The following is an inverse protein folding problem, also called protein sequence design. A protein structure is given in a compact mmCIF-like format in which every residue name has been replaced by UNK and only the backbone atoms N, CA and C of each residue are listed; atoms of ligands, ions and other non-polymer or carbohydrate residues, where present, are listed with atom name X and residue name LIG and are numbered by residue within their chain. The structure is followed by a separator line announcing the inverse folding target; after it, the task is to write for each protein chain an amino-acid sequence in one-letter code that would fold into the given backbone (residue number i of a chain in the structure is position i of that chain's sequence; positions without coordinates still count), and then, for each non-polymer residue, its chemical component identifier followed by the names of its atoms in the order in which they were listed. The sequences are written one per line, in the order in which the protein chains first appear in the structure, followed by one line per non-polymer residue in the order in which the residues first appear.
data_IF_031713040561
#
_entry.id   IF_031713040561
#
_cell.length_a   1.000
_cell.length_b   1.000
_cell.length_c   1.000
_cell.angle_alpha   90.00
_cell.angle_beta   90.00
_cell.angle_gamma   90.00
#
_symmetry.space_group_name_H-M   'P 1'
#
loop_
_entity.id
_entity.type
_entity.pdbx_description
1 polymer ?
#
# COMPACT_ATOMS: atom_id res chain seq x y z
N UNK A 1 12.47 -3.30 21.81
CA UNK A 1 12.21 -4.71 20.51
C UNK A 1 13.74 -4.62 19.69
N UNK A 2 14.78 -6.18 19.47
CA UNK A 2 15.41 -5.98 18.68
C UNK A 2 15.16 -7.06 17.59
N UNK A 3 15.78 -6.85 16.92
CA UNK A 3 15.55 -8.06 15.36
C UNK A 3 14.98 -9.31 15.78
N UNK A 4 16.37 -9.98 17.15
CA UNK A 4 16.09 -11.53 17.45
C UNK A 4 15.11 -11.62 18.20
N UNK A 5 14.08 -10.53 19.33
CA UNK A 5 12.96 -10.73 19.45
C UNK A 5 11.65 -10.32 18.66
N UNK A 6 12.06 -9.63 17.47
CA UNK A 6 10.88 -9.91 16.75
C UNK A 6 10.97 -11.40 16.02
N UNK A 7 12.04 -12.15 15.69
CA UNK A 7 12.20 -13.83 15.47
C UNK A 7 11.31 -14.42 16.20
N UNK A 8 11.99 -14.68 17.56
CA UNK A 8 11.23 -15.44 18.51
C UNK A 8 9.99 -15.01 18.52
N UNK A 9 9.33 -13.93 18.88
CA UNK A 9 8.16 -13.75 18.59
C UNK A 9 7.44 -14.21 17.66
N UNK A 10 7.91 -13.84 16.28
CA UNK A 10 7.13 -14.84 14.97
C UNK A 10 7.34 -16.48 15.08
N UNK A 11 8.08 -16.82 15.45
CA UNK A 11 8.35 -18.43 15.65
C UNK A 11 7.26 -18.84 16.63
N UNK A 12 7.12 -18.15 18.01
CA UNK A 12 6.33 -18.52 18.59
C UNK A 12 4.82 -18.40 18.44
N UNK A 13 4.49 -17.12 17.54
CA UNK A 13 3.00 -17.40 17.13
C UNK A 13 2.87 -17.93 15.90
N UNK A 14 3.89 -18.35 15.18
CA UNK A 14 3.53 -19.27 14.06
C UNK A 14 3.75 -20.54 14.64
N UNK A 15 4.22 -21.15 15.62
CA UNK A 15 4.19 -22.26 16.45
C UNK A 15 2.75 -22.51 16.79
N UNK A 16 1.94 -21.72 17.96
CA UNK A 16 1.01 -21.51 18.81
C UNK A 16 -0.45 -21.77 17.39
N UNK A 17 0.40 -20.76 16.05
CA UNK A 17 -0.97 -21.30 15.09
C UNK A 17 -0.91 -22.81 14.45
N UNK A 18 0.14 -23.15 14.35
CA UNK A 18 0.80 -24.32 13.54
C UNK A 18 -0.23 -25.30 14.73
N UNK A 19 0.05 -25.42 15.99
CA UNK A 19 -0.71 -26.10 16.86
C UNK A 19 -2.33 -26.16 17.05
N UNK A 20 -2.94 -24.70 17.06
CA UNK A 20 -4.33 -24.56 16.71
C UNK A 20 -4.81 -25.80 15.57
N UNK A 21 -3.83 -25.51 14.38
CA UNK A 21 -4.42 -26.10 12.97
C UNK A 21 -4.86 -27.40 13.26
N UNK A 22 -3.15 -27.55 13.92
CA UNK A 22 -3.23 -29.39 13.80
C UNK A 22 -4.35 -30.58 14.71
N UNK A 23 -4.58 -29.15 15.64
CA UNK A 23 -6.04 -30.12 16.96
C UNK A 23 -7.34 -29.83 16.10
N UNK A 24 -7.66 -28.53 15.10
CA UNK A 24 -8.91 -28.35 14.27
C UNK A 24 -8.29 -29.61 13.38
N UNK A 25 -7.71 -29.95 12.74
CA UNK A 25 -7.78 -31.32 11.78
C UNK A 25 -7.89 -32.47 12.26
N UNK A 26 -7.00 -32.87 14.01
CA UNK A 26 -7.73 -33.68 14.30
C UNK A 26 -8.73 -33.91 15.20
N UNK A 27 -9.52 -32.79 15.49
CA UNK A 27 -10.99 -32.82 16.11
C UNK A 27 -11.75 -32.95 14.63
N UNK A 28 -11.59 -32.33 13.42
CA UNK A 28 -12.31 -32.81 12.27
C UNK A 28 -12.32 -34.00 11.98
N UNK A 29 -11.08 -35.20 11.83
CA UNK A 29 -11.28 -36.15 11.53
C UNK A 29 -11.75 -37.38 12.89
N UNK A 30 -11.55 -36.96 14.03
CA UNK A 30 -12.56 -37.05 14.50
C UNK A 30 -14.07 -37.18 14.48
N UNK A 31 -14.85 -35.91 14.11
CA UNK A 31 -16.03 -35.90 14.16
C UNK A 31 -15.99 -37.05 12.76
N UNK A 32 -15.81 -36.88 11.59
CA UNK A 32 -15.77 -37.79 10.54
C UNK A 32 -15.72 -39.23 11.02
N UNK A 33 -14.96 -39.78 11.77
CA UNK A 33 -15.06 -41.23 12.25
C UNK A 33 -16.25 -41.40 12.83
N UNK A 34 -16.63 -40.53 14.06
CA UNK A 34 -17.77 -40.90 14.58
C UNK A 34 -19.18 -40.67 13.57
N UNK A 35 -18.96 -39.91 12.51
CA UNK A 35 -20.00 -40.20 11.85
C UNK A 35 -20.02 -41.60 10.69
N UNK A 36 -18.71 -42.60 11.00
CA UNK A 36 -18.13 -43.37 10.20
C UNK A 36 -19.75 -44.14 9.19
N UNK A 37 -19.87 -44.03 8.23
CA UNK A 37 -20.31 -44.69 6.62
C UNK A 37 -22.26 -44.97 7.34
N UNK A 38 -22.34 -44.36 8.67
CA UNK A 38 -23.68 -44.64 8.79
C UNK A 38 -24.74 -43.35 8.48
N UNK A 39 -25.50 -43.56 7.38
CA UNK A 39 -26.14 -42.77 7.28
C UNK A 39 -27.22 -42.64 8.61
N UNK A 40 -27.82 -41.21 8.88
CA UNK A 40 -28.05 -41.50 10.04
C UNK A 40 -29.48 -40.84 9.80
N UNK A 41 -30.42 -41.33 9.95
CA UNK A 41 -31.56 -41.09 9.17
C UNK A 41 -33.13 -41.54 10.38
N UNK A 42 -34.23 -40.62 10.26
CA UNK A 42 -35.37 -40.45 11.12
C UNK A 42 -35.26 -41.54 12.14
N UNK A 43 -35.10 -42.71 11.42
CA UNK A 43 -35.62 -44.20 12.12
C UNK A 43 -34.00 -44.39 13.30
N UNK A 44 -33.22 -43.70 13.43
CA UNK A 44 -32.28 -44.55 14.13
C UNK A 44 -31.38 -43.26 14.51
N UNK A 45 -31.93 -42.02 14.77
CA UNK A 45 -31.08 -40.91 15.50
C UNK A 45 -30.92 -40.78 17.00
N UNK A 46 -31.93 -41.85 17.65
CA UNK A 46 -32.37 -41.64 18.63
C UNK A 46 -30.99 -43.02 19.44
N UNK A 47 -31.24 -43.77 18.66
CA UNK A 47 -30.23 -44.84 19.15
C UNK A 47 -28.29 -44.44 18.52
N UNK A 48 -28.46 -43.29 17.42
CA UNK A 48 -27.30 -42.97 17.15
C UNK A 48 -26.62 -42.00 18.53
N UNK A 49 -27.70 -40.91 18.97
CA UNK A 49 -27.43 -40.22 19.81
C UNK A 49 -27.02 -40.99 21.32
N UNK A 50 -27.84 -41.88 21.59
CA UNK A 50 -27.56 -42.55 23.20
C UNK A 50 -26.16 -43.07 22.93
N UNK A 51 -25.92 -44.16 22.00
CA UNK A 51 -24.56 -44.83 21.83
C UNK A 51 -23.41 -44.22 21.63
N UNK A 52 -23.37 -42.84 21.39
CA UNK A 52 -22.57 -41.48 21.24
C UNK A 52 -22.86 -40.45 21.90
N UNK A 53 -23.36 -40.34 23.25
CA UNK A 53 -23.52 -39.09 23.66
C UNK A 53 -22.11 -38.54 24.51
N UNK A 54 -21.78 -39.67 24.92
CA UNK A 54 -20.17 -39.50 25.64
C UNK A 54 -19.51 -38.94 24.54
N UNK A 55 -19.03 -39.17 23.57
CA UNK A 55 -18.16 -38.56 22.19
C UNK A 55 -18.29 -37.63 21.97
N UNK A 56 -19.66 -37.55 21.85
CA UNK A 56 -19.95 -35.91 21.59
C UNK A 56 -19.97 -34.95 22.44
N UNK A 57 -20.30 -35.40 23.81
CA UNK A 57 -19.99 -34.26 24.85
C UNK A 57 -18.46 -33.83 24.47
N UNK A 58 -17.51 -35.11 24.53
CA UNK A 58 -15.96 -34.73 24.60
C UNK A 58 -15.49 -34.25 23.22
N UNK A 59 -15.94 -34.05 22.13
CA UNK A 59 -15.92 -33.02 20.68
C UNK A 59 -16.33 -32.12 20.94
N UNK A 60 -17.12 -32.06 21.98
CA UNK A 60 -17.91 -30.50 22.04
C UNK A 60 -17.08 -29.79 23.21
N UNK A 61 -16.48 -30.93 24.25
CA UNK A 61 -15.30 -29.65 25.03
C UNK A 61 -13.96 -29.37 24.19
N UNK A 62 -13.35 -30.51 23.73
CA UNK A 62 -12.09 -30.07 22.83
C UNK A 62 -12.53 -28.90 22.01
N UNK A 63 -13.60 -29.17 21.10
CA UNK A 63 -14.12 -27.83 20.48
C UNK A 63 -13.71 -26.30 21.51
N UNK A 64 -14.65 -26.51 22.59
CA UNK A 64 -14.51 -24.95 23.54
C UNK A 64 -12.65 -24.54 23.91
N UNK A 65 -12.49 -25.77 23.63
CA UNK A 65 -10.89 -25.60 24.31
C UNK A 65 -10.23 -24.79 23.15
N UNK A 66 -10.30 -25.10 22.16
CA UNK A 66 -9.52 -25.12 20.84
C UNK A 66 -9.77 -23.76 20.47
N UNK A 67 -10.89 -23.12 20.32
CA UNK A 67 -11.81 -21.98 20.24
C UNK A 67 -10.98 -20.78 21.84
N UNK A 68 -11.25 -21.16 22.76
CA UNK A 68 -10.71 -20.65 23.86
C UNK A 68 -9.17 -20.07 23.24
N UNK A 69 -8.09 -21.67 22.94
CA UNK A 69 -6.57 -21.18 22.66
C UNK A 69 -6.61 -20.15 21.00
N UNK A 70 -7.77 -20.53 20.46
CA UNK A 70 -7.56 -19.15 19.42
C UNK A 70 -8.05 -18.40 19.68
N UNK A 71 -9.00 -17.84 21.10
CA UNK A 71 -9.18 -16.37 21.33
C UNK A 71 -7.70 -15.95 21.68
N UNK A 72 -7.11 -16.65 22.78
CA UNK A 72 -5.78 -16.02 23.07
C UNK A 72 -4.93 -16.07 22.08
N UNK A 73 -4.43 -16.78 20.91
CA UNK A 73 -3.66 -16.53 20.02
C UNK A 73 -4.21 -15.12 19.29
N UNK A 74 -5.30 -15.01 18.61
CA UNK A 74 -5.67 -13.75 18.41
C UNK A 74 -5.47 -12.36 19.21
N UNK A 75 -5.74 -12.69 20.55
CA UNK A 75 -5.74 -11.71 21.43
C UNK A 75 -3.55 -11.10 21.41
N UNK A 76 -2.83 -12.59 21.50
CA UNK A 76 -1.39 -12.82 21.61
C UNK A 76 -0.89 -12.14 20.26
N UNK A 77 -1.14 -12.52 19.27
CA UNK A 77 -0.95 -11.52 17.63
C UNK A 77 -1.23 -10.24 17.70
N UNK A 78 -2.93 -9.57 17.83
CA UNK A 78 -2.82 -8.25 18.03
C UNK A 78 -1.55 -7.58 18.55
N UNK A 79 -1.32 -7.64 19.80
CA UNK A 79 -0.10 -7.12 20.73
C UNK A 79 1.08 -7.38 19.86
N UNK A 80 1.31 -8.68 19.64
CA UNK A 80 2.64 -8.40 18.80
C UNK A 80 2.76 -7.93 17.48
N UNK A 81 1.90 -7.93 16.96
CA UNK A 81 1.78 -6.74 15.69
C UNK A 81 1.87 -5.65 15.30
N UNK A 82 1.45 -4.95 16.94
CA UNK A 82 1.51 -3.55 16.81
C UNK A 82 3.44 -3.38 17.20
N UNK A 83 3.28 -4.12 18.05
CA UNK A 83 5.32 -4.03 18.27
C UNK A 83 5.72 -4.12 17.43
N UNK A 84 5.66 -5.28 16.27
CA UNK A 84 6.62 -5.82 15.43
C UNK A 84 6.39 -4.46 14.20
N UNK A 85 5.15 -3.83 13.98
CA UNK A 85 4.90 -3.16 12.66
C UNK A 85 5.88 -1.53 13.47
N UNK A 86 6.15 -1.20 14.82
CA UNK A 86 6.75 -0.31 15.51
C UNK A 86 8.12 -0.04 14.83
N UNK A 87 8.84 -1.75 15.46
CA UNK A 87 9.90 -1.80 15.07
C UNK A 87 10.18 -1.61 13.54
N UNK A 88 9.55 -2.40 12.77
CA UNK A 88 9.43 -2.55 11.36
C UNK A 88 9.91 -1.11 10.95
N UNK A 89 8.98 -0.24 11.20
CA UNK A 89 9.46 1.44 10.89
C UNK A 89 10.43 2.00 11.62
N UNK A 90 10.53 2.37 12.73
CA UNK A 90 12.11 2.13 13.07
C UNK A 90 13.22 2.15 12.46
N UNK A 91 13.56 0.96 12.13
CA UNK A 91 14.17 0.21 11.85
C UNK A 91 14.78 0.48 10.34
N UNK A 92 13.65 0.43 9.44
CA UNK A 92 13.61 0.97 8.18
C UNK A 92 13.52 2.74 8.36
N UNK A 93 13.12 3.37 9.26
CA UNK A 93 14.18 4.91 9.50
C UNK A 93 15.52 5.26 9.70
N UNK A 94 15.36 4.41 10.36
CA UNK A 94 17.48 3.84 10.55
C UNK A 94 17.84 3.56 9.44
N UNK A 95 17.87 2.89 8.80
CA UNK A 95 18.56 2.35 8.00
C UNK A 95 17.82 3.34 6.81
N UNK A 96 16.99 3.96 6.36
CA UNK A 96 16.76 5.30 5.49
C UNK A 96 17.94 6.19 5.92
N UNK A 97 18.05 7.02 7.21
CA UNK A 97 19.13 7.52 7.68
C UNK A 97 20.44 7.28 7.21
N UNK A 98 20.66 6.10 7.61
CA UNK A 98 22.76 5.82 7.27
C UNK A 98 22.62 5.24 5.97
N UNK A 99 21.80 4.91 5.10
CA UNK A 99 21.87 5.30 4.06
C UNK A 99 21.60 6.58 3.28
N UNK A 100 21.83 7.54 3.95
CA UNK A 100 21.23 9.26 3.23
C UNK A 100 20.46 9.32 2.28
N UNK A 101 19.26 8.02 2.45
CA UNK A 101 18.47 8.23 1.24
C UNK A 101 17.60 9.51 1.20
N UNK A 102 16.92 10.35 1.97
CA UNK A 102 16.45 11.16 2.36
C UNK A 102 17.26 12.40 1.89
N UNK A 103 18.69 12.62 1.81
CA UNK A 103 19.21 13.54 1.88
C UNK A 103 19.46 13.51 0.38
N UNK A 104 19.33 12.86 -0.38
CA UNK A 104 19.34 12.08 -2.00
C UNK A 104 18.27 12.09 -2.53
N UNK A 105 17.42 12.15 -2.06
CA UNK A 105 16.22 12.32 -2.22
C UNK A 105 15.46 13.28 -2.51
N UNK A 106 15.66 14.68 -1.91
CA UNK A 106 15.20 16.03 -1.37
C UNK A 106 16.47 16.84 -2.37
N UNK A 107 17.66 16.55 -2.48
CA UNK A 107 18.61 16.70 -3.91
C UNK A 107 18.05 16.15 -5.23
N UNK A 108 17.90 15.20 -5.35
CA UNK A 108 17.15 14.75 -6.79
C UNK A 108 15.56 15.84 -7.27
N UNK A 109 15.05 15.85 -6.01
CA UNK A 109 13.66 16.62 -5.94
C UNK A 109 13.81 17.89 -6.19
N UNK A 110 15.04 18.39 -5.70
CA UNK A 110 15.82 20.19 -6.39
C UNK A 110 15.89 20.27 -7.66
N UNK A 111 16.65 19.49 -8.15
CA UNK A 111 17.14 19.46 -9.43
C UNK A 111 15.49 19.28 -10.39
N UNK A 112 14.83 18.38 -10.00
CA UNK A 112 13.85 18.54 -11.08
C UNK A 112 13.07 19.81 -10.98
N UNK A 113 13.25 20.51 -9.58
CA UNK A 113 12.31 21.97 -9.78
C UNK A 113 12.99 22.95 -10.34
N UNK A 114 14.24 22.97 -10.25
CA UNK A 114 15.50 23.89 -10.75
C UNK A 114 15.44 23.73 -12.78
N UNK A 115 15.31 22.32 -12.82
CA UNK A 115 15.06 22.79 -14.33
C UNK A 115 13.36 22.79 -14.79
N UNK A 116 12.72 22.87 -13.51
CA UNK A 116 11.63 22.60 -14.59
C UNK A 116 11.07 24.15 -14.07
N UNK A 117 11.81 24.70 -13.51
CA UNK A 117 11.66 26.54 -13.46
C UNK A 117 12.41 27.28 -14.79
N UNK A 118 13.77 26.50 -15.23
CA UNK A 118 14.29 26.94 -16.08
C UNK A 118 13.69 26.54 -17.27
N UNK A 119 12.75 25.53 -17.70
CA UNK A 119 11.94 24.97 -18.53
C UNK A 119 10.75 26.54 -19.01
N UNK A 120 10.38 26.72 -17.68
CA UNK A 120 9.08 27.82 -18.31
C UNK A 120 9.46 29.35 -17.89
N UNK A 121 10.84 29.60 -18.13
CA UNK A 121 11.55 30.74 -18.71
C UNK A 121 11.82 30.73 -19.73
N UNK A 122 12.46 29.34 -20.76
CA UNK A 122 11.86 29.18 -21.81
C UNK A 122 10.86 28.96 -22.91
N UNK A 123 10.16 28.72 -21.75
CA UNK A 123 8.82 28.92 -22.80
C UNK A 123 8.39 30.35 -22.82
N UNK A 124 8.65 31.51 -21.79
CA UNK A 124 8.50 33.09 -21.81
C UNK A 124 9.07 33.57 -23.06
N UNK A 125 10.21 32.71 -23.09
CA UNK A 125 11.26 33.77 -24.17
C UNK A 125 10.64 33.31 -25.50
N UNK A 126 10.01 32.22 -25.49
CA UNK A 126 9.62 31.86 -26.98
C UNK A 126 8.13 32.70 -27.13
N UNK A 127 7.07 33.26 -25.90
CA UNK A 127 6.00 34.33 -26.30
C UNK A 127 6.48 35.19 -26.33
N UNK A 128 7.86 35.51 -26.15
CA UNK A 128 8.29 37.37 -26.46
C UNK A 128 8.87 37.06 -27.74
N UNK A 129 10.09 36.12 -28.19
CA UNK A 129 10.21 36.37 -29.22
C UNK A 129 8.73 36.61 -30.47
N UNK A 130 8.00 35.09 -29.79
CA UNK A 130 6.64 35.27 -31.48
C UNK A 130 6.09 36.44 -30.84
N UNK A 131 5.78 37.33 -30.14
CA UNK A 131 5.14 38.53 -29.77
C UNK A 131 5.89 39.59 -30.88
N UNK A 132 7.21 39.64 -30.20
CA UNK A 132 8.33 40.58 -30.97
C UNK A 132 8.08 40.29 -32.52
N UNK A 133 8.29 39.43 -33.62
CA UNK A 133 7.89 38.67 -34.53
C UNK A 133 6.61 39.39 -35.39
N UNK A 134 5.86 38.87 -34.73
CA UNK A 134 4.26 39.58 -34.78
C UNK A 134 4.19 41.10 -34.97
N UNK A 135 4.89 41.67 -34.07
CA UNK A 135 5.08 43.33 -33.67
C UNK A 135 5.46 43.84 -34.98
N UNK A 136 6.93 42.85 -35.15
CA UNK A 136 7.74 43.75 -36.35
C UNK A 136 6.81 43.32 -37.51
N UNK A 137 6.25 42.46 -38.16
CA UNK A 137 5.75 42.13 -39.49
C UNK A 137 4.24 43.52 -39.41
N UNK A 138 3.68 43.46 -38.27
CA UNK A 138 2.47 44.39 -38.31
C UNK A 138 2.71 45.68 -38.42
N UNK A 139 3.97 46.22 -38.21
CA UNK A 139 4.13 47.41 -38.45
C UNK A 139 4.60 47.85 -39.82
N UNK A 140 4.72 47.02 -40.97
CA UNK A 140 4.57 46.86 -42.34
C UNK A 140 3.40 46.37 -42.91
N UNK A 141 2.64 45.58 -42.54
CA UNK A 141 1.80 44.60 -43.47
C UNK A 141 0.60 44.23 -42.61
N UNK A 142 -1.06 44.69 -42.88
CA UNK A 142 -2.03 44.27 -41.86
C UNK A 142 -1.90 42.43 -42.14
N UNK A 143 -2.13 42.24 -40.42
CA UNK A 143 -1.83 40.80 -39.98
C UNK A 143 -3.15 40.16 -39.95
N UNK A 144 -4.46 40.67 -40.14
CA UNK A 144 -5.63 40.62 -39.98
C UNK A 144 -6.44 39.07 -40.79
N UNK A 145 -5.65 38.86 -41.66
CA UNK A 145 -6.20 37.52 -42.38
C UNK A 145 -5.02 36.14 -41.89
N UNK A 146 -4.03 36.42 -41.27
CA UNK A 146 -3.49 35.20 -40.45
C UNK A 146 -3.37 35.21 -39.45
N UNK A 147 -3.58 33.94 -39.00
CA UNK A 147 -3.16 33.66 -37.52
C UNK A 147 -2.03 34.02 -36.85
N UNK A 148 -1.70 34.65 -35.70
CA UNK A 148 -0.94 35.14 -35.03
C UNK A 148 -0.64 34.50 -33.67
N UNK A 149 -1.91 33.69 -33.45
CA UNK A 149 -1.62 32.94 -31.70
C UNK A 149 -0.13 31.38 -32.52
N UNK A 150 0.81 31.92 -31.68
CA UNK A 150 1.48 30.29 -31.48
C UNK A 150 1.21 29.68 -30.07
N UNK A 151 0.74 28.66 -30.46
CA UNK A 151 1.41 27.67 -28.79
C UNK A 151 2.97 27.31 -28.56
N UNK A 152 3.24 27.40 -27.58
CA UNK A 152 4.41 27.31 -27.42
C UNK A 152 4.89 26.08 -27.78
N UNK A 153 3.80 25.08 -27.33
CA UNK A 153 3.43 23.50 -27.75
C UNK A 153 4.15 22.98 -29.48
N UNK A 154 3.95 24.40 -30.12
CA UNK A 154 4.32 24.18 -31.93
C UNK A 154 5.95 24.15 -31.76
N UNK A 155 6.39 24.80 -30.65
CA UNK A 155 7.59 25.00 -30.84
C UNK A 155 8.60 24.34 -29.90
N UNK A 156 8.12 24.24 -28.52
CA UNK A 156 8.89 23.22 -27.76
C UNK A 156 7.89 22.05 -27.56
N UNK A 157 7.42 21.19 -28.14
CA UNK A 157 6.69 20.03 -27.87
C UNK A 157 6.46 19.13 -26.78
N UNK A 158 7.33 19.20 -26.35
CA UNK A 158 7.72 18.50 -24.93
C UNK A 158 6.85 19.04 -23.57
N UNK A 159 6.37 20.15 -23.76
CA UNK A 159 5.84 21.06 -22.99
C UNK A 159 4.41 20.84 -22.93
N UNK A 160 3.93 19.75 -22.34
CA UNK A 160 2.14 20.06 -22.97
C UNK A 160 2.11 19.62 -21.97
N UNK A 161 0.82 21.08 -21.07
CA UNK A 161 -0.05 21.33 -20.16
C UNK A 161 -1.25 19.87 -20.10
N UNK A 162 -1.63 20.15 -19.26
CA UNK A 162 -3.11 19.36 -19.07
C UNK A 162 -3.99 20.47 -19.12
N UNK A 163 -5.44 20.37 -19.34
CA UNK A 163 -6.38 20.83 -19.47
C UNK A 163 -6.50 22.44 -18.74
N UNK A 164 -5.64 22.29 -17.46
CA UNK A 164 -5.55 23.59 -16.69
C UNK A 164 -4.18 24.40 -16.66
N UNK A 165 -3.46 24.10 -18.02
CA UNK A 165 -2.31 25.14 -18.54
C UNK A 165 -1.22 24.72 -17.89
N UNK A 166 -0.60 23.90 -16.74
CA UNK A 166 0.36 23.54 -16.28
C UNK A 166 0.61 21.90 -16.76
N UNK A 167 2.04 21.55 -17.44
CA UNK A 167 2.52 20.49 -17.25
C UNK A 167 1.67 19.93 -15.83
N UNK A 168 1.64 18.31 -16.58
CA UNK A 168 0.71 17.01 -15.41
C UNK A 168 1.99 16.77 -13.92
N UNK A 169 2.48 17.62 -13.34
CA UNK A 169 3.64 17.64 -12.46
C UNK A 169 2.99 18.77 -11.86
N UNK A 170 2.22 19.61 -11.96
CA UNK A 170 2.17 20.88 -11.14
C UNK A 170 1.36 20.78 -9.42
N UNK A 171 0.32 19.62 -9.59
CA UNK A 171 0.10 18.99 -8.26
C UNK A 171 1.42 18.73 -7.55
N UNK A 172 2.23 17.84 -8.11
CA UNK A 172 3.23 17.26 -7.57
C UNK A 172 4.30 18.57 -7.35
N UNK A 173 4.46 19.69 -8.11
CA UNK A 173 5.26 20.13 -7.74
C UNK A 173 5.22 21.38 -6.73
N UNK A 174 4.09 21.93 -6.42
CA UNK A 174 3.75 22.10 -5.43
C UNK A 174 3.67 21.93 -4.12
N UNK A 175 3.61 20.34 -4.28
CA UNK A 175 3.53 19.47 -2.85
C UNK A 175 5.34 18.94 -2.41
N UNK A 176 5.89 18.61 -3.34
CA UNK A 176 7.33 19.02 -3.82
C UNK A 176 8.09 20.22 -2.99
N UNK A 177 7.77 20.90 -3.85
CA UNK A 177 8.20 22.39 -3.03
C UNK A 177 7.95 22.66 -1.61
N UNK A 178 6.51 22.15 -0.78
CA UNK A 178 6.01 22.33 0.40
C UNK A 178 6.77 21.45 1.46
N UNK A 179 7.14 20.15 0.81
CA UNK A 179 8.08 18.85 1.61
C UNK A 179 9.45 19.73 1.38
N UNK A 180 9.91 20.25 0.45
CA UNK A 180 11.37 20.79 0.58
C UNK A 180 11.66 22.10 1.20
N UNK A 181 10.72 22.54 1.47
CA UNK A 181 10.64 23.28 2.85
C UNK A 181 10.53 23.32 4.26
N UNK A 182 9.95 22.27 4.77
CA UNK A 182 9.88 21.41 5.84
C UNK A 182 11.64 20.96 5.93
#
# INVERSE_FOLDING_TARGET
MDINQVFETLDDLDNKKSKINSAREQLSEKRKSLLGNQAVSFENIDSFLSNNLESLEQLGKMEKAINGLQEKFDSDFSEANAVIFEYIFKETKQRMETKKIYKQYRKKLRRILDAYDEIQELKKDVEEIHTGVVREISQRHSLSPYRTEVSPLTVLPFLTPDSSGWMNFSKEYRDIKEYLEK
#
